data_IF_403445121697
#
_entry.id   IF_403445121697
#
_cell.length_a   1.000
_cell.length_b   1.000
_cell.length_c   1.000
_cell.angle_alpha   90.00
_cell.angle_beta   90.00
_cell.angle_gamma   90.00
#
_symmetry.space_group_name_H-M   'P 1'
#
loop_
_entity.id
_entity.type
_entity.pdbx_description
1 polymer ?
#
# COMPACT_ATOMS: atom_id res chain seq x y z
N UNK A 1 -43.00 -5.50 31.89
CA UNK A 1 -42.18 -6.58 31.84
C UNK A 1 -42.12 -7.31 33.07
N UNK A 2 -42.52 -8.62 33.10
CA UNK A 2 -42.28 -9.49 34.36
C UNK A 2 -41.14 -9.05 33.94
N UNK A 3 -40.24 -9.71 35.27
CA UNK A 3 -38.73 -10.04 35.92
C UNK A 3 -38.87 -11.48 36.30
N UNK A 4 -38.31 -12.07 35.26
CA UNK A 4 -38.49 -13.85 35.29
C UNK A 4 -37.66 -13.47 36.66
N UNK A 5 -38.36 -13.91 37.51
CA UNK A 5 -37.14 -14.50 38.78
C UNK A 5 -36.06 -15.11 38.87
N UNK A 6 -34.95 -15.26 38.91
CA UNK A 6 -33.87 -15.58 39.32
C UNK A 6 -34.00 -17.13 39.39
N UNK A 7 -34.75 -17.62 40.09
CA UNK A 7 -34.93 -18.92 40.71
C UNK A 7 -35.26 -19.49 39.57
N UNK A 8 -36.15 -18.94 38.34
CA UNK A 8 -36.73 -19.52 37.40
C UNK A 8 -35.76 -20.12 36.31
N UNK A 9 -34.73 -19.11 36.05
CA UNK A 9 -33.95 -19.47 35.31
C UNK A 9 -33.20 -20.77 35.39
N UNK A 10 -32.83 -21.15 33.79
CA UNK A 10 -31.74 -22.67 33.77
C UNK A 10 -30.50 -22.34 34.50
N UNK A 11 -30.08 -23.51 34.72
CA UNK A 11 -29.13 -23.37 35.98
C UNK A 11 -27.51 -22.96 35.17
N UNK A 12 -27.39 -23.53 33.65
CA UNK A 12 -26.47 -23.32 33.32
C UNK A 12 -26.25 -22.01 32.38
N UNK A 13 -27.48 -21.21 33.09
CA UNK A 13 -27.33 -19.85 32.32
C UNK A 13 -27.61 -18.90 33.45
N UNK A 14 -27.43 -19.40 34.84
CA UNK A 14 -27.02 -18.40 36.10
C UNK A 14 -25.96 -17.57 36.31
N UNK A 15 -25.87 -16.28 36.23
CA UNK A 15 -24.75 -15.43 36.43
C UNK A 15 -24.57 -15.23 37.83
N UNK A 16 -23.93 -14.39 38.23
CA UNK A 16 -23.24 -14.06 39.72
C UNK A 16 -23.77 -13.03 40.15
N UNK A 17 -24.81 -12.03 39.30
CA UNK A 17 -25.70 -11.26 39.70
C UNK A 17 -27.25 -12.29 40.20
N UNK A 18 -27.35 -13.45 39.35
CA UNK A 18 -28.76 -13.95 39.93
C UNK A 18 -28.80 -15.05 41.06
N UNK A 19 -27.74 -15.10 41.55
CA UNK A 19 -26.98 -15.50 42.62
C UNK A 19 -27.23 -14.58 43.88
N UNK A 20 -27.13 -13.49 43.55
CA UNK A 20 -27.26 -12.03 44.82
C UNK A 20 -28.68 -12.03 44.53
N UNK A 21 -29.31 -12.11 43.88
CA UNK A 21 -30.79 -11.51 43.51
C UNK A 21 -31.32 -12.76 44.40
N UNK A 22 -31.21 -13.87 43.79
CA UNK A 22 -31.64 -15.02 44.75
C UNK A 22 -31.71 -14.72 46.70
N UNK A 23 -30.38 -14.96 46.69
CA UNK A 23 -29.85 -14.66 48.30
C UNK A 23 -30.47 -13.11 48.66
N UNK A 24 -30.85 -12.46 47.93
CA UNK A 24 -31.72 -11.19 48.56
C UNK A 24 -33.34 -11.37 48.81
N UNK A 25 -34.07 -12.19 47.68
CA UNK A 25 -35.15 -12.83 48.08
C UNK A 25 -35.43 -13.88 49.18
N UNK A 26 -34.15 -14.90 49.67
CA UNK A 26 -33.74 -15.76 50.20
C UNK A 26 -34.20 -14.80 51.76
N UNK A 27 -33.15 -13.84 51.83
CA UNK A 27 -32.77 -13.29 53.19
C UNK A 27 -34.48 -12.30 53.14
N UNK A 28 -35.23 -11.79 52.71
CA UNK A 28 -36.41 -11.12 52.68
C UNK A 28 -37.43 -12.35 53.27
N UNK A 29 -37.66 -13.77 53.06
CA UNK A 29 -38.15 -14.85 53.54
C UNK A 29 -37.62 -15.43 55.39
N UNK A 30 -36.78 -14.53 55.22
CA UNK A 30 -35.90 -14.91 56.79
C UNK A 30 -35.83 -13.74 57.49
N UNK A 31 -36.18 -12.64 56.80
CA UNK A 31 -37.09 -11.61 57.63
C UNK A 31 -38.14 -11.94 57.96
N UNK A 32 -39.01 -12.23 57.56
CA UNK A 32 -40.40 -12.64 57.82
C UNK A 32 -40.48 -13.56 58.56
N UNK A 33 -39.84 -14.10 59.01
CA UNK A 33 -40.03 -16.02 59.80
C UNK A 33 -39.46 -15.12 60.91
N UNK A 34 -38.11 -13.97 60.97
CA UNK A 34 -37.62 -14.02 61.86
C UNK A 34 -38.63 -12.74 62.89
N UNK A 35 -39.17 -11.93 62.13
CA UNK A 35 -40.53 -10.94 62.85
C UNK A 35 -41.65 -12.03 63.36
N UNK A 36 -41.96 -13.08 63.00
CA UNK A 36 -43.16 -14.04 63.56
C UNK A 36 -42.21 -14.89 64.86
N UNK A 37 -41.32 -15.42 64.83
CA UNK A 37 -40.95 -16.59 65.19
C UNK A 37 -39.76 -16.15 66.32
N UNK A 38 -39.59 -15.22 65.96
CA UNK A 38 -37.70 -14.74 66.96
C UNK A 38 -36.36 -14.74 65.47
N UNK A 39 -35.54 -14.45 66.44
CA UNK A 39 -33.96 -15.26 65.64
C UNK A 39 -33.60 -16.25 66.01
N UNK A 40 -34.35 -16.84 67.06
CA UNK A 40 -33.90 -18.54 68.07
C UNK A 40 -33.63 -19.39 66.47
N UNK A 41 -35.30 -19.00 65.76
CA UNK A 41 -35.86 -20.21 64.53
C UNK A 41 -34.41 -20.21 63.75
N UNK A 42 -33.92 -19.41 63.46
CA UNK A 42 -33.05 -19.54 61.87
C UNK A 42 -31.61 -19.23 61.99
N UNK A 43 -31.71 -19.06 63.35
CA UNK A 43 -29.87 -18.85 64.23
C UNK A 43 -28.85 -19.79 63.28
N UNK A 44 -29.68 -21.31 63.50
CA UNK A 44 -28.65 -22.31 63.18
C UNK A 44 -28.74 -22.43 61.52
N UNK A 45 -29.69 -21.90 60.65
CA UNK A 45 -30.01 -22.35 59.57
C UNK A 45 -29.14 -21.38 58.48
N UNK A 46 -29.35 -20.20 58.94
CA UNK A 46 -28.68 -19.29 57.85
C UNK A 46 -26.88 -19.20 57.69
N UNK A 47 -26.22 -19.62 58.97
CA UNK A 47 -24.64 -19.86 58.38
C UNK A 47 -24.82 -20.84 56.83
N UNK A 48 -25.92 -21.96 57.01
CA UNK A 48 -25.76 -22.88 56.18
C UNK A 48 -26.45 -22.75 54.57
N UNK A 49 -27.61 -21.83 54.76
CA UNK A 49 -27.65 -21.13 53.35
C UNK A 49 -26.74 -20.46 52.42
N UNK A 50 -26.00 -19.25 53.57
CA UNK A 50 -24.97 -18.75 53.62
C UNK A 50 -24.01 -19.13 52.69
N UNK A 51 -23.36 -20.39 53.04
CA UNK A 51 -22.66 -21.84 52.82
C UNK A 51 -22.85 -21.74 51.29
N UNK A 52 -24.11 -22.72 51.19
CA UNK A 52 -24.69 -22.72 49.66
C UNK A 52 -24.75 -22.32 48.84
N UNK A 53 -25.63 -20.86 49.10
CA UNK A 53 -24.64 -19.58 47.99
C UNK A 53 -23.75 -18.78 47.61
N UNK A 54 -22.96 -19.09 48.85
CA UNK A 54 -21.16 -19.13 48.16
C UNK A 54 -20.97 -19.86 47.45
N UNK A 55 -21.16 -21.62 47.66
CA UNK A 55 -20.50 -22.31 47.08
C UNK A 55 -21.27 -22.70 45.16
N UNK A 56 -22.53 -21.91 44.91
CA UNK A 56 -23.36 -21.30 44.20
C UNK A 56 -22.43 -20.07 43.11
N UNK A 57 -22.03 -19.00 44.02
CA UNK A 57 -21.63 -18.23 43.30
C UNK A 57 -20.29 -18.91 42.76
N UNK A 58 -19.22 -19.47 43.86
CA UNK A 58 -18.04 -20.17 43.06
C UNK A 58 -18.35 -21.19 41.80
N UNK A 59 -19.52 -21.60 42.05
CA UNK A 59 -19.15 -22.62 40.67
C UNK A 59 -20.02 -21.82 39.42
N UNK A 60 -20.94 -20.92 39.21
CA UNK A 60 -21.30 -19.77 38.60
C UNK A 60 -20.15 -19.24 37.89
N UNK A 61 -19.56 -18.52 38.67
CA UNK A 61 -18.22 -17.69 38.26
C UNK A 61 -16.86 -18.70 38.00
N UNK A 62 -16.79 -19.41 38.13
CA UNK A 62 -15.97 -20.66 37.47
C UNK A 62 -16.53 -20.64 35.83
N UNK A 63 -17.83 -21.35 35.94
CA UNK A 63 -18.48 -21.81 34.85
C UNK A 63 -18.42 -20.61 33.58
N UNK A 64 -18.86 -19.36 34.29
CA UNK A 64 -18.46 -18.21 33.08
C UNK A 64 -17.25 -17.86 32.87
N UNK A 65 -16.11 -18.60 33.14
CA UNK A 65 -14.52 -17.97 32.55
C UNK A 65 -14.45 -19.31 32.29
N UNK A 66 -15.03 -20.69 31.87
CA UNK A 66 -14.63 -21.63 31.49
C UNK A 66 -13.97 -21.38 30.02
N UNK A 67 -12.42 -21.26 29.88
CA UNK A 67 -11.78 -20.38 28.75
C UNK A 67 -11.54 -21.95 27.83
N UNK A 68 -11.44 -23.04 27.83
CA UNK A 68 -11.03 -23.99 27.68
C UNK A 68 -12.25 -24.56 26.76
N UNK A 69 -13.41 -23.98 26.95
CA UNK A 69 -14.86 -24.27 26.23
C UNK A 69 -15.19 -23.55 25.10
N UNK A 70 -14.12 -22.04 25.18
CA UNK A 70 -14.81 -21.30 24.27
C UNK A 70 -13.04 -21.28 23.26
N UNK A 71 -11.85 -21.53 24.01
CA UNK A 71 -11.30 -21.88 22.72
C UNK A 71 -11.00 -23.15 21.84
N UNK A 72 -11.64 -24.12 22.78
CA UNK A 72 -12.08 -25.60 21.32
C UNK A 72 -13.33 -24.68 20.82
N UNK A 73 -14.46 -23.77 20.83
CA UNK A 73 -14.98 -22.79 19.86
C UNK A 73 -14.49 -22.63 18.82
N UNK A 74 -13.84 -21.32 19.30
CA UNK A 74 -12.58 -20.61 18.53
C UNK A 74 -11.87 -21.73 17.64
N UNK A 75 -11.09 -22.90 18.28
CA UNK A 75 -10.86 -23.29 17.24
C UNK A 75 -11.07 -24.45 15.92
N UNK A 76 -12.91 -25.09 16.39
CA UNK A 76 -13.66 -25.38 15.64
C UNK A 76 -14.27 -25.01 14.08
N UNK A 77 -14.16 -23.47 14.40
CA UNK A 77 -14.49 -22.72 13.70
C UNK A 77 -13.18 -22.30 12.81
N UNK A 78 -12.16 -21.69 13.37
CA UNK A 78 -11.11 -21.80 13.04
C UNK A 78 -10.81 -23.04 11.66
N UNK A 79 -10.90 -24.34 12.21
CA UNK A 79 -10.52 -25.44 11.49
C UNK A 79 -12.02 -25.76 10.45
N UNK A 80 -13.06 -25.16 10.59
CA UNK A 80 -14.00 -25.11 9.81
C UNK A 80 -13.85 -23.87 8.58
N UNK A 81 -13.13 -23.01 8.83
CA UNK A 81 -13.11 -21.88 7.74
C UNK A 81 -11.48 -22.60 7.04
N UNK A 82 -10.97 -23.14 7.57
CA UNK A 82 -9.53 -23.99 6.99
C UNK A 82 -10.16 -24.99 6.60
N UNK A 83 -11.46 -26.00 6.50
CA UNK A 83 -11.68 -26.84 6.07
C UNK A 83 -12.63 -26.12 4.34
N UNK A 84 -13.28 -25.29 4.91
CA UNK A 84 -13.91 -24.45 3.44
C UNK A 84 -12.58 -24.01 2.46
N UNK A 85 -11.61 -23.58 2.75
CA UNK A 85 -10.58 -22.53 2.06
C UNK A 85 -9.91 -24.03 1.16
N UNK A 86 -9.94 -24.97 1.91
CA UNK A 86 -8.92 -26.10 1.49
C UNK A 86 -9.99 -26.57 0.35
N UNK A 87 -11.28 -26.89 0.40
CA UNK A 87 -12.38 -27.38 -0.47
C UNK A 87 -12.33 -26.60 -1.60
N UNK A 88 -12.14 -25.14 -1.54
CA UNK A 88 -12.56 -23.98 -2.38
C UNK A 88 -11.21 -24.29 -3.65
N UNK A 89 -10.24 -24.42 -2.53
CA UNK A 89 -8.77 -24.12 -3.38
C UNK A 89 -8.85 -25.58 -4.24
N UNK A 90 -8.84 -26.20 -3.78
CA UNK A 90 -9.28 -27.83 -4.37
C UNK A 90 -10.25 -27.65 -5.73
N UNK A 91 -11.50 -27.00 -5.60
CA UNK A 91 -12.50 -26.55 -6.41
C UNK A 91 -11.67 -25.95 -7.83
N UNK A 92 -11.05 -24.91 -7.36
CA UNK A 92 -10.19 -24.09 -8.13
C UNK A 92 -9.15 -24.76 -9.36
N UNK A 93 -8.20 -25.28 -8.52
CA UNK A 93 -7.45 -26.14 -9.53
C UNK A 93 -7.80 -26.68 -10.03
N UNK A 94 -9.26 -27.94 -9.69
CA UNK A 94 -9.64 -28.69 -10.54
C UNK A 94 -10.03 -28.08 -11.87
N UNK A 95 -10.98 -26.90 -11.94
CA UNK A 95 -11.08 -25.88 -12.70
C UNK A 95 -10.19 -25.45 -13.64
N UNK A 96 -9.10 -25.42 -12.70
CA UNK A 96 -7.64 -24.94 -13.98
C UNK A 96 -7.20 -26.35 -14.73
N UNK A 97 -7.55 -27.50 -14.30
CA UNK A 97 -6.87 -28.47 -14.67
C UNK A 97 -7.73 -29.11 -16.25
N UNK A 98 -9.54 -29.15 -15.47
CA UNK A 98 -10.17 -28.64 -16.82
C UNK A 98 -9.87 -28.07 -17.69
N UNK A 99 -9.73 -26.84 -17.44
CA UNK A 99 -9.87 -25.59 -18.41
C UNK A 99 -7.86 -26.54 -19.42
N UNK A 100 -7.11 -26.49 -18.90
CA UNK A 100 -5.80 -27.28 -19.34
C UNK A 100 -5.74 -28.28 -20.45
N UNK A 101 -6.60 -29.18 -19.87
CA UNK A 101 -7.25 -30.40 -20.38
C UNK A 101 -8.07 -30.15 -21.91
N UNK A 102 -8.79 -28.85 -21.28
CA UNK A 102 -9.73 -28.66 -23.05
C UNK A 102 -8.88 -27.66 -23.67
N UNK A 103 -7.49 -27.04 -23.56
CA UNK A 103 -6.86 -26.19 -24.27
C UNK A 103 -6.06 -27.60 -25.42
N UNK A 104 -5.45 -28.11 -24.59
CA UNK A 104 -4.40 -29.30 -25.11
C UNK A 104 -5.43 -30.16 -25.73
N UNK A 105 -7.08 -30.65 -25.20
CA UNK A 105 -8.06 -31.24 -26.47
C UNK A 105 -7.55 -30.93 -27.71
N UNK A 106 -8.18 -29.22 -27.73
CA UNK A 106 -8.16 -28.06 -28.63
C UNK A 106 -6.58 -28.16 -30.08
N UNK A 107 -5.54 -28.10 -29.04
CA UNK A 107 -4.50 -28.11 -30.18
C UNK A 107 -3.96 -29.41 -30.36
N UNK A 108 -4.55 -30.45 -29.90
CA UNK A 108 -4.23 -31.88 -30.36
C UNK A 108 -4.91 -32.10 -31.50
N UNK A 109 -6.13 -31.59 -31.44
CA UNK A 109 -7.63 -31.45 -32.27
C UNK A 109 -6.46 -30.57 -33.72
N UNK A 110 -6.26 -29.26 -33.48
CA UNK A 110 -6.03 -28.66 -34.60
C UNK A 110 -4.85 -28.89 -35.29
N UNK A 111 -3.43 -30.08 -34.16
CA UNK A 111 -2.89 -30.59 -34.80
C UNK A 111 -2.68 -31.90 -35.85
N UNK A 112 -4.39 -32.35 -35.23
CA UNK A 112 -4.36 -33.94 -36.20
C UNK A 112 -5.24 -32.82 -37.41
N UNK A 113 -5.93 -31.91 -37.52
CA UNK A 113 -6.50 -31.32 -38.71
C UNK A 113 -4.77 -30.90 -39.63
N UNK A 114 -4.07 -29.97 -39.07
CA UNK A 114 -3.24 -30.16 -40.16
C UNK A 114 -2.31 -31.03 -40.76
N UNK A 115 -2.37 -32.22 -39.91
CA UNK A 115 -1.69 -33.11 -40.53
C UNK A 115 -2.48 -33.99 -41.49
N UNK A 116 -4.17 -34.03 -40.92
CA UNK A 116 -5.01 -34.64 -42.17
C UNK A 116 -4.85 -33.66 -43.80
N UNK A 117 -5.13 -32.48 -43.62
CA UNK A 117 -4.63 -31.46 -44.65
C UNK A 117 -3.60 -31.60 -45.46
N UNK A 118 -2.11 -31.88 -44.72
CA UNK A 118 -0.82 -31.84 -45.14
C UNK A 118 -0.91 -33.15 -45.90
N UNK A 119 -1.29 -34.57 -45.90
CA UNK A 119 -1.44 -35.81 -46.04
C UNK A 119 -1.88 -35.69 -47.17
N UNK A 120 -3.37 -34.78 -47.43
CA UNK A 120 -4.30 -34.95 -48.59
C UNK A 120 -3.11 -34.12 -49.16
N UNK A 121 -3.21 -32.95 -49.06
CA UNK A 121 -2.52 -31.90 -50.30
C UNK A 121 -0.72 -32.79 -50.80
N UNK A 122 -0.35 -33.67 -50.15
CA UNK A 122 0.65 -34.80 -50.44
C UNK A 122 0.31 -35.57 -51.01
N UNK A 123 -0.73 -36.19 -51.48
CA UNK A 123 -2.03 -37.38 -52.09
C UNK A 123 -1.93 -36.13 -53.20
N UNK A 124 -2.74 -35.01 -53.44
CA UNK A 124 -3.10 -34.17 -54.42
C UNK A 124 -1.61 -33.78 -55.29
N UNK A 125 -0.39 -33.91 -54.85
CA UNK A 125 1.06 -33.01 -55.35
C UNK A 125 1.75 -34.45 -55.86
N UNK A 126 1.22 -35.59 -55.16
CA UNK A 126 1.42 -36.84 -56.08
C UNK A 126 0.33 -37.29 -57.18
N UNK A 127 -0.30 -36.78 -56.73
CA UNK A 127 -1.31 -36.94 -58.27
C UNK A 127 -0.84 -36.27 -59.18
N UNK A 128 -0.78 -35.26 -58.89
CA UNK A 128 -0.41 -34.11 -60.04
C UNK A 128 1.35 -34.35 -60.36
N UNK A 129 2.33 -34.77 -59.75
CA UNK A 129 3.21 -35.25 -60.09
C UNK A 129 3.25 -36.61 -61.07
N UNK A 130 2.56 -36.83 -60.98
CA UNK A 130 2.21 -38.46 -61.61
C UNK A 130 1.40 -38.39 -63.36
N UNK A 131 0.62 -37.58 -63.10
CA UNK A 131 -0.11 -36.75 -64.27
C UNK A 131 0.72 -35.71 -64.94
N UNK A 132 1.51 -35.36 -64.48
CA UNK A 132 2.95 -34.30 -65.16
C UNK A 132 4.05 -34.98 -65.46
N UNK A 133 4.29 -36.31 -65.00
CA UNK A 133 5.55 -36.60 -65.40
C UNK A 133 4.71 -37.89 -66.74
N UNK A 134 3.42 -38.16 -67.13
CA UNK A 134 2.88 -38.74 -68.10
C UNK A 134 3.15 -37.54 -69.76
N UNK A 135 3.12 -36.23 -69.03
CA UNK A 135 2.66 -35.15 -69.83
C UNK A 135 3.58 -34.19 -70.92
N UNK A 136 4.95 -35.12 -70.30
CA UNK A 136 6.32 -34.18 -71.03
C UNK A 136 7.17 -35.42 -71.34
N UNK A 137 6.66 -35.28 -73.11
CA UNK A 137 7.39 -35.87 -73.84
C UNK A 137 8.50 -35.01 -74.27
N UNK A 138 9.54 -35.70 -74.26
CA UNK A 138 10.54 -35.88 -75.00
C UNK A 138 11.32 -34.19 -75.43
N UNK A 139 9.82 -34.05 -76.37
CA UNK A 139 9.75 -33.25 -77.32
C UNK A 139 9.84 -31.86 -77.42
N UNK A 140 9.25 -31.82 -75.76
CA UNK A 140 8.69 -29.94 -75.54
C UNK A 140 10.07 -29.51 -75.21
N UNK A 141 10.80 -30.19 -74.36
CA UNK A 141 12.46 -29.74 -73.95
C UNK A 141 13.51 -29.77 -75.23
N UNK A 142 13.30 -30.04 -76.53
CA UNK A 142 13.77 -29.46 -77.98
C UNK A 142 13.72 -28.23 -78.20
N UNK A 143 12.04 -27.86 -78.22
CA UNK A 143 11.69 -26.72 -78.44
C UNK A 143 12.60 -25.61 -77.39
N UNK A 144 12.88 -25.44 -76.37
CA UNK A 144 13.07 -24.78 -74.89
C UNK A 144 14.76 -24.44 -75.13
N UNK A 145 15.09 -24.72 -76.37
CA UNK A 145 16.48 -24.97 -76.64
C UNK A 145 17.19 -23.20 -77.42
N UNK A 146 15.71 -22.83 -77.29
CA UNK A 146 16.02 -21.05 -78.10
C UNK A 146 15.34 -20.29 -77.18
N UNK A 147 15.68 -20.12 -75.72
CA UNK A 147 15.45 -19.12 -74.55
C UNK A 147 15.49 -17.84 -75.56
N UNK A 148 14.71 -16.83 -75.99
CA UNK A 148 14.73 -15.81 -76.52
C UNK A 148 15.94 -14.49 -75.42
N UNK A 149 16.55 -13.67 -76.28
CA UNK A 149 17.46 -12.50 -76.06
C UNK A 149 16.80 -11.84 -74.59
N UNK A 150 15.48 -11.53 -74.93
CA UNK A 150 15.13 -10.87 -74.34
C UNK A 150 14.30 -11.50 -72.57
N UNK A 151 14.29 -12.73 -72.91
CA UNK A 151 13.93 -13.99 -71.83
C UNK A 151 14.89 -13.88 -71.01
N UNK A 152 16.24 -14.33 -71.75
CA UNK A 152 17.94 -13.96 -71.05
C UNK A 152 17.84 -12.94 -70.28
N UNK A 153 17.20 -11.69 -71.35
CA UNK A 153 18.00 -10.68 -70.34
C UNK A 153 16.63 -10.27 -68.94
N UNK A 154 15.25 -10.64 -69.10
CA UNK A 154 14.85 -10.88 -67.55
C UNK A 154 15.21 -11.88 -67.31
N UNK A 155 15.76 -13.32 -67.17
CA UNK A 155 16.35 -14.06 -66.39
C UNK A 155 17.34 -13.51 -65.66
N UNK A 156 18.08 -12.56 -66.22
CA UNK A 156 19.45 -11.86 -65.48
C UNK A 156 18.71 -10.37 -64.48
N UNK A 157 17.96 -10.33 -65.05
CA UNK A 157 17.27 -9.49 -64.07
C UNK A 157 16.47 -9.56 -62.67
N UNK A 158 16.15 -10.73 -63.01
CA UNK A 158 15.14 -11.60 -62.00
C UNK A 158 15.87 -12.03 -61.10
N UNK A 159 17.21 -12.57 -61.67
CA UNK A 159 18.62 -13.52 -60.73
C UNK A 159 19.11 -12.39 -59.79
N UNK A 160 19.22 -11.19 -60.46
CA UNK A 160 19.88 -9.75 -59.74
C UNK A 160 18.92 -9.29 -58.46
N UNK A 161 17.42 -9.14 -58.61
CA UNK A 161 16.48 -9.18 -57.72
C UNK A 161 16.64 -10.52 -56.59
N UNK A 162 16.44 -11.35 -56.65
CA UNK A 162 16.78 -12.47 -56.50
C UNK A 162 18.14 -11.95 -55.43
N UNK A 163 18.99 -11.84 -55.72
CA UNK A 163 20.38 -12.10 -55.32
C UNK A 163 20.42 -10.97 -53.75
N UNK A 164 19.85 -9.63 -54.52
CA UNK A 164 19.50 -8.84 -53.52
C UNK A 164 18.70 -9.13 -52.58
N UNK A 165 17.67 -9.51 -52.63
CA UNK A 165 16.55 -10.16 -51.89
C UNK A 165 17.01 -10.82 -50.81
N UNK A 166 17.96 -12.01 -51.09
CA UNK A 166 18.52 -13.06 -50.24
C UNK A 166 19.89 -11.83 -49.34
N UNK A 167 20.57 -10.97 -49.65
CA UNK A 167 21.09 -10.18 -48.94
C UNK A 167 20.51 -9.38 -48.31
N UNK A 168 19.69 -9.31 -48.96
CA UNK A 168 18.88 -8.24 -47.60
C UNK A 168 18.00 -9.06 -46.81
N UNK A 169 17.41 -10.21 -46.75
CA UNK A 169 17.20 -10.70 -45.79
C UNK A 169 18.28 -11.37 -45.23
N UNK A 170 19.47 -11.63 -45.45
CA UNK A 170 20.66 -12.27 -44.34
C UNK A 170 21.19 -10.93 -43.62
N UNK A 171 21.00 -9.87 -43.97
CA UNK A 171 20.92 -8.62 -43.25
C UNK A 171 19.82 -8.13 -42.04
N UNK A 172 18.48 -8.32 -42.27
CA UNK A 172 17.56 -8.27 -41.13
C UNK A 172 17.50 -9.66 -41.02
N UNK A 173 17.97 -10.93 -40.89
CA UNK A 173 18.32 -11.76 -39.87
C UNK A 173 19.66 -11.65 -39.17
N UNK A 174 20.61 -10.97 -39.27
CA UNK A 174 21.28 -10.13 -38.50
C UNK A 174 20.52 -9.43 -37.41
N UNK A 175 20.16 -8.05 -37.68
CA UNK A 175 19.48 -7.51 -37.55
C UNK A 175 18.34 -8.02 -36.50
N UNK A 176 17.57 -9.02 -36.74
CA UNK A 176 16.91 -9.67 -35.83
C UNK A 176 17.97 -10.22 -34.89
N UNK A 177 18.66 -11.00 -34.70
CA UNK A 177 19.45 -11.86 -34.17
C UNK A 177 20.16 -10.26 -33.23
N UNK A 178 20.48 -9.34 -33.70
CA UNK A 178 21.17 -8.44 -32.41
C UNK A 178 20.14 -7.62 -31.99
N UNK A 179 18.39 -7.49 -32.04
CA UNK A 179 17.39 -7.75 -31.58
C UNK A 179 17.08 -8.24 -30.36
N UNK A 180 17.13 -9.77 -30.66
CA UNK A 180 16.61 -10.44 -29.26
C UNK A 180 18.04 -10.49 -28.47
N UNK A 181 19.23 -10.26 -29.14
CA UNK A 181 20.29 -10.02 -27.49
C UNK A 181 19.84 -8.78 -26.95
N UNK A 182 19.44 -7.28 -27.09
CA UNK A 182 18.91 -6.84 -26.34
C UNK A 182 17.62 -7.23 -25.70
N UNK A 183 16.72 -8.07 -26.27
CA UNK A 183 15.55 -8.11 -25.76
C UNK A 183 16.20 -9.44 -24.38
N UNK A 184 16.59 -9.93 -24.62
CA UNK A 184 17.49 -10.75 -23.74
C UNK A 184 18.15 -10.43 -22.50
N UNK A 185 18.87 -9.23 -22.69
CA UNK A 185 19.48 -8.09 -22.11
C UNK A 185 18.41 -7.51 -21.18
N UNK A 186 17.84 -6.88 -21.91
CA UNK A 186 16.56 -6.41 -21.03
C UNK A 186 15.77 -7.04 -20.05
N UNK A 187 15.55 -8.24 -20.47
CA UNK A 187 14.43 -9.29 -19.68
C UNK A 187 15.58 -9.63 -18.24
N UNK A 188 16.81 -10.04 -18.39
CA UNK A 188 18.21 -9.67 -17.22
C UNK A 188 17.73 -8.72 -16.51
N UNK A 189 18.07 -7.86 -16.96
CA UNK A 189 17.90 -6.66 -15.96
C UNK A 189 16.77 -6.32 -15.64
N UNK A 190 15.43 -6.27 -16.28
CA UNK A 190 13.89 -6.55 -15.21
C UNK A 190 13.95 -7.95 -14.39
N UNK A 191 14.42 -9.20 -14.62
CA UNK A 191 14.42 -9.91 -13.48
C UNK A 191 15.42 -9.49 -12.21
N UNK A 192 16.38 -9.19 -12.50
CA UNK A 192 17.34 -8.41 -11.44
C UNK A 192 16.79 -7.21 -11.00
N UNK A 193 16.21 -6.25 -10.91
CA UNK A 193 15.17 -5.27 -11.11
C UNK A 193 13.97 -5.78 -9.84
N UNK A 194 13.11 -7.06 -10.23
CA UNK A 194 12.29 -7.62 -9.58
C UNK A 194 12.90 -7.98 -8.39
N UNK A 195 13.75 -8.90 -8.07
CA UNK A 195 14.69 -9.37 -7.09
C UNK A 195 14.76 -8.36 -6.26
N UNK A 196 15.31 -7.36 -6.57
CA UNK A 196 15.76 -6.17 -5.43
C UNK A 196 14.41 -5.57 -5.04
N UNK A 197 13.73 -5.48 -5.96
CA UNK A 197 12.59 -4.75 -5.29
C UNK A 197 11.42 -5.74 -4.11
N UNK A 198 11.47 -7.24 -4.25
CA UNK A 198 11.04 -8.23 -3.32
C UNK A 198 11.69 -7.69 -2.04
N UNK A 199 13.30 -8.14 -2.28
CA UNK A 199 13.99 -7.84 -1.02
C UNK A 199 13.74 -6.51 -0.06
N UNK A 200 13.84 -4.93 -0.96
CA UNK A 200 13.18 -4.10 -0.40
C UNK A 200 11.93 -4.14 0.18
N UNK A 201 10.84 -4.49 -0.47
CA UNK A 201 9.01 -5.01 -0.14
C UNK A 201 9.67 -5.91 1.15
N UNK A 202 10.23 -6.80 1.56
CA UNK A 202 10.64 -7.13 2.64
C UNK A 202 11.37 -6.98 3.37
N UNK A 203 12.39 -6.27 2.98
CA UNK A 203 13.02 -5.16 4.36
C UNK A 203 12.63 -4.29 4.82
N UNK A 204 11.17 -3.20 4.18
CA UNK A 204 10.41 -2.46 4.84
C UNK A 204 9.55 -3.25 5.38
N UNK A 205 8.61 -4.25 5.54
CA UNK A 205 7.93 -4.60 6.29
C UNK A 205 8.23 -5.66 7.76
N UNK A 206 9.85 -6.03 7.48
CA UNK A 206 10.75 -6.23 8.73
C UNK A 206 10.98 -5.13 9.49
N UNK A 207 11.45 -3.80 9.24
CA UNK A 207 11.73 -2.40 9.58
C UNK A 207 10.34 -1.75 10.48
N UNK A 208 9.20 -1.96 9.46
CA UNK A 208 7.82 -1.50 9.82
C UNK A 208 7.60 -2.35 11.15
N UNK A 209 7.63 -3.74 11.42
CA UNK A 209 7.24 -4.80 12.24
C UNK A 209 8.11 -4.28 13.69
N UNK A 210 9.60 -4.17 13.53
CA UNK A 210 10.29 -3.56 14.12
C UNK A 210 9.69 -2.23 14.97
N UNK A 211 9.63 -1.08 13.96
CA UNK A 211 8.97 -0.01 14.23
C UNK A 211 7.80 0.19 15.34
N UNK A 212 6.65 -1.04 14.54
CA UNK A 212 5.29 -1.25 16.34
C UNK A 212 5.99 -1.58 16.88
N UNK A 213 6.48 -2.64 17.28
CA UNK A 213 7.02 -3.34 18.48
C UNK A 213 8.10 -2.20 18.92
N UNK A 214 9.00 -1.81 18.83
CA UNK A 214 9.36 -0.17 19.63
C UNK A 214 8.14 0.63 19.76
N UNK A 215 7.35 1.16 19.35
CA UNK A 215 6.06 1.81 19.58
C UNK A 215 5.60 1.43 20.75
N UNK A 216 4.71 -0.18 20.59
CA UNK A 216 4.17 -0.84 21.62
C UNK A 216 5.35 -0.42 23.24
N UNK A 217 6.57 -1.42 23.62
CA UNK A 217 7.51 -0.91 24.08
C UNK A 217 7.06 0.38 24.62
N UNK A 218 7.13 1.62 23.90
CA UNK A 218 7.56 3.14 24.07
C UNK A 218 6.32 3.06 25.21
N UNK A 219 4.91 3.09 24.94
CA UNK A 219 3.39 2.94 25.48
C UNK A 219 3.38 1.92 26.70
N UNK A 220 3.57 0.99 26.52
CA UNK A 220 4.14 0.37 27.80
C UNK A 220 4.80 1.35 29.20
N UNK A 221 5.80 1.45 28.41
CA UNK A 221 6.56 2.15 29.66
C UNK A 221 6.02 3.27 29.97
N UNK A 222 5.45 4.41 28.96
CA UNK A 222 4.83 5.15 29.23
C UNK A 222 3.67 5.05 30.25
N UNK A 223 2.98 4.48 30.12
CA UNK A 223 1.97 3.76 30.86
C UNK A 223 2.72 3.75 32.53
N UNK A 224 3.29 2.79 32.47
CA UNK A 224 4.03 2.12 33.55
C UNK A 224 4.73 3.34 34.12
N UNK A 225 4.96 4.38 33.56
CA UNK A 225 5.75 5.59 34.40
C UNK A 225 4.55 6.70 35.16
N UNK A 226 3.61 6.13 34.07
CA UNK A 226 1.89 7.30 34.74
C UNK A 226 1.63 6.43 35.55
N UNK A 227 1.49 5.42 36.07
CA UNK A 227 0.94 5.10 36.89
C UNK A 227 1.94 5.14 38.48
N UNK A 228 3.61 4.91 38.02
CA UNK A 228 3.78 5.31 39.33
C UNK A 228 4.00 6.78 39.47
N UNK A 229 3.58 7.75 38.94
CA UNK A 229 3.63 9.31 39.16
C UNK A 229 2.35 9.40 39.92
N UNK A 230 1.17 8.34 39.14
CA UNK A 230 -0.09 8.77 40.31
C UNK A 230 -0.05 8.06 41.42
N UNK A 231 0.85 6.83 41.63
CA UNK A 231 1.11 6.38 43.11
C UNK A 231 1.90 7.26 44.47
N UNK A 232 2.81 8.16 43.68
CA UNK A 232 3.74 9.19 44.31
C UNK A 232 3.11 10.29 44.64
N UNK A 233 1.68 10.82 43.63
CA UNK A 233 0.87 11.97 43.93
C UNK A 233 0.07 11.60 45.28
N UNK A 234 -0.17 10.30 45.15
CA UNK A 234 -1.06 9.74 46.42
C UNK A 234 -0.53 9.71 47.30
N UNK A 235 0.98 9.06 47.51
CA UNK A 235 1.53 9.16 48.69
C UNK A 235 1.88 10.54 49.09
N UNK A 236 1.59 11.61 48.34
CA UNK A 236 2.39 12.98 48.81
C UNK A 236 1.31 13.42 48.97
N UNK A 237 0.05 13.21 48.80
CA UNK A 237 -1.80 13.59 49.76
C UNK A 237 -1.32 13.05 50.95
N UNK A 238 -1.30 11.66 51.15
CA UNK A 238 -1.49 10.99 51.96
C UNK A 238 -0.08 11.40 53.56
N UNK A 239 1.00 11.70 52.85
CA UNK A 239 2.39 12.04 53.74
C UNK A 239 1.86 13.79 54.21
N UNK A 240 0.78 14.51 53.36
CA UNK A 240 0.14 15.93 53.99
C UNK A 240 -0.38 15.96 54.65
N UNK A 241 -1.58 14.72 54.57
CA UNK A 241 -2.87 14.48 55.34
C UNK A 241 -2.16 14.43 57.03
N UNK A 242 -1.40 13.47 56.95
CA UNK A 242 -0.85 12.81 58.18
C UNK A 242 -0.10 13.45 58.91
N UNK A 243 0.62 14.65 58.16
CA UNK A 243 1.36 15.81 58.78
C UNK A 243 0.25 16.88 59.31
N UNK A 244 -0.83 17.16 58.92
CA UNK A 244 -2.52 17.73 58.94
C UNK A 244 -2.83 17.14 59.86
N UNK A 245 -2.65 15.87 60.43
CA UNK A 245 -3.59 15.27 61.69
C UNK A 245 -2.43 15.77 62.86
N UNK A 246 -1.07 15.13 62.95
CA UNK A 246 0.08 15.48 63.91
C UNK A 246 -0.15 16.95 63.95
N UNK A 247 -0.50 18.04 63.36
CA UNK A 247 -0.40 19.09 63.48
C UNK A 247 -1.86 19.63 64.40
N UNK A 248 -2.77 18.72 64.25
CA UNK A 248 -4.17 18.71 65.08
C UNK A 248 -4.31 18.31 66.08
N UNK A 249 -3.57 17.16 66.08
CA UNK A 249 -3.30 16.95 67.34
C UNK A 249 -2.25 17.67 68.54
N UNK A 250 -2.00 18.88 67.78
CA UNK A 250 -1.67 19.79 68.77
C UNK A 250 -2.53 20.96 69.04
N UNK A 251 -3.42 21.11 69.42
CA UNK A 251 -3.74 22.66 70.08
C UNK A 251 -4.13 23.04 71.10
N UNK A 252 -4.12 24.06 71.25
CA UNK A 252 -2.36 25.19 72.02
C UNK A 252 -2.94 25.13 73.54
N UNK A 253 -1.46 25.07 73.97
CA UNK A 253 -1.00 25.73 75.04
C UNK A 253 -0.36 26.88 74.92
N UNK A 254 -1.10 27.71 75.06
CA UNK A 254 -0.15 28.90 75.16
C UNK A 254 1.21 28.89 75.71
N UNK A 255 2.27 29.11 74.96
CA UNK A 255 2.53 30.97 75.52
C UNK A 255 3.77 31.39 74.44
N UNK A 256 4.32 32.55 73.74
CA UNK A 256 5.24 33.11 73.22
C UNK A 256 6.06 32.50 73.19
N UNK A 257 7.25 32.77 72.05
CA UNK A 257 8.14 33.15 71.73
C UNK A 257 8.99 32.38 71.06
N UNK A 258 9.86 33.04 69.78
CA UNK A 258 11.02 32.71 69.33
C UNK A 258 11.13 31.09 67.86
N UNK A 259 11.30 32.55 66.80
CA UNK A 259 11.70 32.32 66.18
C UNK A 259 12.98 31.41 65.92
N UNK A 260 12.95 30.43 64.80
CA UNK A 260 14.49 29.81 64.26
C UNK A 260 14.14 28.41 63.87
N UNK A 261 13.86 27.99 62.64
CA UNK A 261 14.27 26.84 62.37
C UNK A 261 14.75 26.73 60.83
N UNK A 262 15.32 26.68 61.28
CA UNK A 262 16.65 26.41 59.79
C UNK A 262 16.22 25.61 58.81
N UNK A 263 16.03 26.11 57.48
CA UNK A 263 15.71 25.82 56.11
C UNK A 263 16.49 25.27 55.71
N UNK A 264 17.32 24.33 55.96
CA UNK A 264 18.52 23.94 54.88
C UNK A 264 17.63 23.44 53.26
N UNK A 265 18.36 24.14 52.52
CA UNK A 265 18.22 24.23 50.87
C UNK A 265 18.51 22.99 50.67
N UNK A 266 17.75 22.02 49.68
CA UNK A 266 17.55 21.58 48.32
C UNK A 266 16.30 21.29 47.86
N UNK A 267 15.96 22.27 47.49
CA UNK A 267 14.60 22.57 46.23
C UNK A 267 15.27 23.30 45.62
N UNK A 268 16.33 23.66 45.36
CA UNK A 268 16.68 24.63 44.26
C UNK A 268 17.62 24.27 43.08
N UNK A 269 17.57 22.87 42.69
CA UNK A 269 18.14 22.25 41.40
C UNK A 269 17.03 21.15 40.72
N UNK A 270 15.78 22.22 40.22
CA UNK A 270 15.17 21.44 38.97
C UNK A 270 13.63 22.72 38.47
N UNK A 271 13.67 23.51 38.62
CA UNK A 271 12.08 24.37 37.57
C UNK A 271 12.79 25.50 37.24
N UNK A 272 13.84 25.65 36.34
CA UNK A 272 14.28 26.20 35.33
C UNK A 272 13.55 26.46 34.24
N UNK A 273 12.59 25.63 34.00
CA UNK A 273 11.65 25.00 32.52
C UNK A 273 10.68 24.57 32.69
N UNK A 274 9.70 24.66 33.62
CA UNK A 274 8.08 24.09 33.72
C UNK A 274 7.85 25.63 34.35
N UNK A 275 6.58 26.21 33.80
CA UNK A 275 5.50 26.98 34.03
C UNK A 275 5.69 28.01 35.05
N UNK A 276 6.00 29.24 34.03
CA UNK A 276 5.65 30.51 33.70
C UNK A 276 4.29 30.26 33.05
N UNK A 277 3.30 29.35 33.35
CA UNK A 277 1.58 29.39 32.39
C UNK A 277 0.84 30.11 33.40
N UNK A 278 0.53 31.26 33.22
CA UNK A 278 -0.27 32.21 33.22
C UNK A 278 -1.70 31.27 33.08
N UNK A 279 -2.58 31.30 34.40
CA UNK A 279 -3.70 30.33 34.52
C UNK A 279 -5.13 30.51 34.41
N UNK A 280 -4.84 32.53 33.89
CA UNK A 280 -5.76 33.62 33.31
C UNK A 280 -6.12 33.49 31.88
N UNK A 281 -5.51 32.82 31.17
CA UNK A 281 -5.33 32.99 29.74
C UNK A 281 -6.88 32.55 28.96
N UNK A 282 -7.91 33.93 29.06
CA UNK A 282 -9.04 33.56 28.27
C UNK A 282 -9.25 33.02 26.73
N UNK A 283 -7.95 33.15 25.87
CA UNK A 283 -8.18 32.39 24.77
C UNK A 283 -7.14 30.98 24.72
N UNK A 284 -6.57 30.73 26.37
CA UNK A 284 -5.99 29.05 25.91
C UNK A 284 -7.18 27.91 26.18
N UNK A 285 -6.71 26.88 24.39
CA UNK A 285 -7.31 26.19 24.29
C UNK A 285 -7.74 25.05 25.56
N UNK A 286 -9.02 25.01 25.95
CA UNK A 286 -9.32 24.32 27.74
C UNK A 286 -10.26 23.51 26.83
N UNK A 287 -9.43 22.08 26.44
CA UNK A 287 -9.20 20.68 26.29
C UNK A 287 -9.93 19.81 26.91
N UNK A 288 -10.27 19.11 28.03
CA UNK A 288 -10.66 17.96 28.70
C UNK A 288 -9.87 16.80 28.13
N UNK A 289 -9.03 15.90 28.98
CA UNK A 289 -8.32 14.97 28.57
C UNK A 289 -8.93 14.39 27.78
N UNK A 290 -10.82 13.90 27.99
CA UNK A 290 -11.62 13.45 27.18
C UNK A 290 -11.48 13.98 25.96
N UNK A 291 -11.66 14.96 25.76
CA UNK A 291 -11.50 16.03 24.27
C UNK A 291 -10.14 15.62 23.68
N UNK A 292 -9.42 15.36 24.41
CA UNK A 292 -7.89 15.75 23.78
C UNK A 292 -7.80 14.06 23.19
N UNK A 293 -8.19 13.40 23.41
CA UNK A 293 -8.29 12.01 23.60
C UNK A 293 -8.62 11.43 22.10
N UNK A 294 -10.34 12.12 22.36
CA UNK A 294 -11.07 11.91 20.79
C UNK A 294 -10.56 12.67 19.55
N UNK A 295 -10.12 14.17 19.96
CA UNK A 295 -9.17 14.36 18.70
C UNK A 295 -7.87 14.01 18.15
N UNK A 296 -7.56 12.94 19.14
CA UNK A 296 -6.22 11.83 19.15
C UNK A 296 -6.62 11.18 18.57
N UNK A 297 -7.81 9.97 18.57
CA UNK A 297 -8.42 9.45 18.07
C UNK A 297 -9.05 9.77 16.54
N UNK A 298 -9.30 10.90 16.12
CA UNK A 298 -9.81 11.19 14.95
C UNK A 298 -9.11 11.94 14.16
N UNK A 299 -7.98 12.36 14.60
CA UNK A 299 -6.96 12.46 13.81
C UNK A 299 -6.19 11.23 13.58
N UNK A 300 -6.10 10.15 14.50
CA UNK A 300 -5.67 8.86 13.82
C UNK A 300 -6.25 8.35 12.69
N UNK A 301 -7.58 8.11 12.95
CA UNK A 301 -8.78 7.87 11.71
C UNK A 301 -8.51 8.44 10.58
N UNK A 302 -8.32 10.23 10.59
CA UNK A 302 -8.28 10.75 8.82
C UNK A 302 -7.24 10.99 8.63
N UNK A 303 -6.12 10.45 9.84
CA UNK A 303 -4.55 9.86 8.69
C UNK A 303 -4.93 8.71 8.19
N UNK A 304 -5.22 7.61 8.87
CA UNK A 304 -5.41 6.36 8.03
C UNK A 304 -6.61 6.46 6.74
N UNK A 305 -7.45 7.52 6.44
CA UNK A 305 -7.93 7.49 5.82
C UNK A 305 -7.43 8.29 4.41
N UNK A 306 -6.81 9.08 5.06
CA UNK A 306 -6.07 9.94 4.29
C UNK A 306 -4.82 9.08 3.01
N UNK A 307 -4.35 8.25 3.95
CA UNK A 307 -3.38 7.19 3.46
C UNK A 307 -4.72 6.06 2.91
N UNK A 308 -5.47 5.52 2.66
CA UNK A 308 -6.09 4.97 2.17
C UNK A 308 -6.31 5.42 0.34
N UNK A 309 -6.82 6.89 0.62
CA UNK A 309 -7.62 7.59 -0.17
C UNK A 309 -5.93 7.94 -1.43
N UNK A 310 -5.00 7.99 -0.45
CA UNK A 310 -3.52 8.31 -1.24
C UNK A 310 -3.14 7.10 -1.97
N UNK A 311 -3.51 6.00 -1.58
CA UNK A 311 -3.43 5.08 -2.41
C UNK A 311 -3.90 4.15 -3.02
N UNK A 312 -5.67 4.59 -3.20
CA UNK A 312 -6.74 5.12 -4.28
C UNK A 312 -6.90 6.10 -5.39
N UNK A 313 -5.83 7.13 -4.84
CA UNK A 313 -5.28 7.92 -6.09
C UNK A 313 -3.62 7.47 -7.00
N UNK A 314 -3.41 6.73 -6.28
CA UNK A 314 -2.29 6.28 -6.88
C UNK A 314 -2.65 5.81 -7.67
N UNK A 315 -3.50 4.56 -6.71
CA UNK A 315 -3.95 3.51 -8.29
C UNK A 315 -4.38 4.10 -9.38
N UNK A 316 -5.07 4.61 -8.94
CA UNK A 316 -6.40 5.77 -10.83
C UNK A 316 -5.02 6.95 -11.30
N UNK A 317 -4.09 6.55 -10.71
CA UNK A 317 -3.16 7.58 -11.46
C UNK A 317 -2.64 6.33 -12.17
N UNK A 318 -2.17 5.88 -11.84
CA UNK A 318 -1.40 4.62 -12.41
C UNK A 318 -2.35 3.69 -14.00
N UNK A 319 -3.38 3.47 -12.96
CA UNK A 319 -4.20 2.81 -14.28
C UNK A 319 -4.44 4.00 -15.74
N UNK A 320 -5.02 4.88 -15.12
CA UNK A 320 -4.72 6.47 -16.17
C UNK A 320 -3.37 6.15 -16.81
N UNK A 321 -2.33 5.61 -16.30
CA UNK A 321 -0.70 6.37 -16.95
C UNK A 321 -0.76 4.67 -17.63
N UNK A 322 -1.77 3.58 -17.24
CA UNK A 322 -1.27 2.39 -18.23
C UNK A 322 -2.86 2.50 -19.31
N UNK A 323 -3.75 2.93 -19.24
CA UNK A 323 -4.71 3.15 -20.09
C UNK A 323 -4.32 4.25 -20.98
N UNK A 324 -3.26 5.56 -20.63
CA UNK A 324 -2.77 6.31 -22.28
C UNK A 324 -1.95 5.20 -23.02
N UNK A 325 -1.01 4.19 -22.24
CA UNK A 325 -0.02 2.94 -22.91
C UNK A 325 -1.05 2.44 -23.38
N UNK A 326 -1.89 2.06 -23.08
CA UNK A 326 -2.78 0.93 -23.95
C UNK A 326 -3.51 1.00 -25.10
N UNK A 327 -3.62 2.71 -24.95
CA UNK A 327 -4.07 3.58 -26.33
C UNK A 327 -3.12 3.76 -27.35
N UNK A 328 -1.95 3.64 -27.19
CA UNK A 328 -0.96 3.44 -27.99
C UNK A 328 -0.60 2.12 -28.27
N UNK A 329 -0.56 1.52 -28.12
CA UNK A 329 -0.33 -0.34 -28.31
C UNK A 329 -1.37 -1.15 -29.03
N UNK A 330 -2.64 -0.48 -29.63
CA UNK A 330 -3.67 -1.21 -30.53
C UNK A 330 -4.00 -0.70 -31.60
N UNK A 331 -2.49 -0.97 -32.43
CA UNK A 331 -2.29 -0.83 -33.94
C UNK A 331 -1.85 -2.36 -34.55
N UNK A 332 -2.59 -2.92 -35.33
CA UNK A 332 -2.46 -4.12 -36.07
C UNK A 332 -1.17 -3.51 -36.75
N UNK A 333 0.39 -4.36 -37.04
CA UNK A 333 1.21 -4.10 -37.59
C UNK A 333 1.59 -4.33 -39.16
N UNK A 334 1.50 -3.50 -39.50
CA UNK A 334 2.35 -3.54 -41.27
C UNK A 334 3.40 -2.26 -41.08
N UNK A 335 4.14 -2.77 -41.14
CA UNK A 335 6.30 -2.18 -41.55
C UNK A 335 5.43 -1.45 -43.13
N UNK A 336 5.26 -0.46 -43.60
CA UNK A 336 7.70 -0.04 -43.47
C UNK A 336 8.05 1.47 -43.35
N UNK A 337 9.05 1.57 -42.59
CA UNK A 337 10.12 2.73 -43.22
C UNK A 337 10.03 4.04 -42.52
N UNK A 338 11.55 4.09 -41.78
CA UNK A 338 11.84 5.54 -41.78
C UNK A 338 11.21 6.49 -41.72
N UNK A 339 10.66 7.11 -41.23
CA UNK A 339 10.32 8.57 -41.28
C UNK A 339 9.70 9.84 -39.63
N UNK A 340 10.69 10.98 -40.11
CA UNK A 340 10.71 11.38 -39.13
C UNK A 340 9.04 12.44 -38.45
N UNK A 341 8.80 12.95 -37.16
CA UNK A 341 7.48 12.85 -36.84
C UNK A 341 6.80 14.06 -37.85
N UNK A 342 5.72 13.96 -38.43
CA UNK A 342 5.13 14.33 -39.23
C UNK A 342 4.36 15.19 -38.70
N UNK A 343 4.58 17.16 -38.40
CA UNK A 343 4.12 18.13 -37.92
C UNK A 343 3.07 18.14 -38.94
N UNK A 344 1.34 18.19 -38.26
CA UNK A 344 0.19 18.58 -38.72
C UNK A 344 0.15 19.46 -39.92
N UNK A 345 -0.42 19.27 -41.00
CA UNK A 345 -0.66 19.76 -42.04
C UNK A 345 -1.15 21.36 -42.19
N UNK A 346 -1.72 21.26 -40.82
CA UNK A 346 -1.97 22.80 -39.83
C UNK A 346 -0.77 23.76 -39.46
N UNK A 347 -0.07 22.95 -38.56
CA UNK A 347 1.20 23.64 -37.83
C UNK A 347 1.87 23.98 -39.41
N UNK A 348 2.63 23.09 -40.02
CA UNK A 348 3.32 23.65 -41.31
C UNK A 348 2.86 24.54 -42.28
N UNK A 349 1.62 24.87 -42.46
CA UNK A 349 0.96 26.31 -42.62
C UNK A 349 1.04 27.93 -41.85
N UNK A 350 0.73 27.31 -41.09
CA UNK A 350 0.78 28.61 -40.01
C UNK A 350 2.47 28.66 -39.96
N UNK A 351 3.42 27.62 -39.62
CA UNK A 351 5.13 28.52 -39.26
C UNK A 351 5.27 28.59 -40.60
N UNK A 352 5.43 27.89 -41.90
CA UNK A 352 5.72 27.82 -43.08
C UNK A 352 5.32 29.44 -43.74
N UNK A 353 3.92 29.22 -43.95
CA UNK A 353 3.74 30.47 -44.78
C UNK A 353 2.98 31.39 -43.97
N UNK A 354 2.14 31.46 -42.72
CA UNK A 354 1.61 32.65 -42.28
C UNK A 354 2.59 33.10 -41.24
N UNK A 355 3.37 32.65 -40.44
CA UNK A 355 4.17 33.59 -39.41
C UNK A 355 5.65 33.98 -40.24
N UNK A 356 5.79 33.75 -41.35
CA UNK A 356 6.85 34.91 -42.30
C UNK A 356 5.84 35.94 -42.79
N UNK A 357 4.68 35.84 -42.79
CA UNK A 357 3.91 37.08 -43.92
C UNK A 357 3.59 37.59 -42.70
N UNK A 358 3.61 37.62 -41.54
CA UNK A 358 2.87 38.17 -40.19
C UNK A 358 4.21 38.93 -39.62
N UNK A 359 5.49 38.44 -39.54
CA UNK A 359 6.85 38.69 -39.13
C UNK A 359 7.71 40.11 -40.40
N UNK A 360 7.18 39.43 -41.26
CA UNK A 360 6.96 40.64 -43.00
C UNK A 360 6.16 41.73 -42.81
N UNK A 361 5.19 42.29 -41.44
CA UNK A 361 4.41 43.03 -41.70
C UNK A 361 3.29 42.94 -42.92
N UNK A 362 3.22 41.85 -44.05
CA UNK A 362 2.23 41.99 -45.03
C UNK A 362 0.63 41.69 -44.31
N UNK A 363 0.26 41.50 -43.45
CA UNK A 363 -1.02 41.70 -42.64
C UNK A 363 -1.37 42.37 -41.92
N UNK A 364 -1.41 43.69 -42.49
CA UNK A 364 -2.09 44.78 -41.27
C UNK A 364 -3.15 44.38 -40.76
N UNK A 365 -3.33 44.86 -39.28
CA UNK A 365 -4.68 44.96 -38.54
C UNK A 365 -5.84 43.46 -38.20
N UNK A 366 -5.19 42.58 -37.95
CA UNK A 366 -6.19 42.06 -37.32
C UNK A 366 -6.18 41.71 -35.88
N UNK A 367 -7.29 42.03 -35.06
CA UNK A 367 -7.47 42.62 -33.71
C UNK A 367 -7.36 41.36 -32.57
N UNK A 368 -7.43 40.05 -33.30
CA UNK A 368 -7.31 38.82 -32.65
C UNK A 368 -6.22 38.26 -32.37
N UNK A 369 -5.15 39.10 -32.93
CA UNK A 369 -3.54 38.15 -32.84
C UNK A 369 -3.15 38.69 -31.59
N UNK A 370 -3.47 40.14 -30.95
CA UNK A 370 -2.99 40.79 -29.87
C UNK A 370 -2.76 39.58 -28.44
N UNK A 371 -3.26 39.00 -28.28
CA UNK A 371 -3.17 37.99 -27.41
C UNK A 371 -1.87 37.39 -27.46
N UNK A 372 -1.54 36.70 -28.72
CA UNK A 372 -0.50 36.20 -28.72
C UNK A 372 0.77 36.48 -29.05
N UNK A 373 0.62 37.80 -29.02
CA UNK A 373 1.56 38.99 -29.32
C UNK A 373 2.69 39.11 -27.46
N UNK A 374 1.39 39.18 -27.09
CA UNK A 374 1.80 39.69 -25.52
C UNK A 374 2.12 38.37 -24.68
N UNK A 375 2.03 36.72 -25.15
CA UNK A 375 2.62 35.71 -25.41
C UNK A 375 3.74 35.18 -25.39
N UNK A 376 4.33 35.93 -26.40
CA UNK A 376 5.90 35.63 -26.79
C UNK A 376 6.62 37.26 -26.42
N UNK A 377 6.24 38.44 -26.22
CA UNK A 377 6.87 39.10 -25.10
C UNK A 377 6.98 38.61 -24.24
N UNK A 378 6.44 37.77 -22.86
CA UNK A 378 6.83 37.34 -21.71
C UNK A 378 6.97 36.19 -22.18
N UNK A 379 7.22 35.17 -22.88
CA UNK A 379 8.42 34.30 -22.87
C UNK A 379 9.60 34.58 -23.20
N UNK A 380 9.71 35.44 -24.45
CA UNK A 380 10.74 35.46 -24.57
C UNK A 380 11.70 36.68 -23.33
N UNK A 381 10.85 37.25 -22.68
CA UNK A 381 11.77 37.92 -22.10
C UNK A 381 12.08 37.23 -20.43
N UNK A 382 11.27 35.65 -20.35
CA UNK A 382 11.40 35.07 -19.65
C UNK A 382 12.47 34.03 -20.14
N UNK A 383 12.54 33.50 -21.21
CA UNK A 383 13.75 32.64 -22.05
C UNK A 383 15.36 33.56 -21.53
N UNK A 384 15.33 35.02 -22.24
CA UNK A 384 16.60 35.68 -21.86
C UNK A 384 16.71 35.83 -20.51
N UNK A 385 15.88 35.80 -19.34
CA UNK A 385 16.15 35.74 -18.16
C UNK A 385 16.52 34.28 -17.70
N UNK A 386 15.89 33.92 -18.13
CA UNK A 386 16.54 32.03 -17.82
C UNK A 386 17.78 32.20 -18.19
N UNK A 387 18.31 32.30 -19.91
CA UNK A 387 19.75 31.93 -20.46
C UNK A 387 20.51 33.09 -19.68
N UNK A 388 20.39 34.24 -19.12
CA UNK A 388 21.36 34.94 -18.60
C UNK A 388 21.39 34.57 -17.24
N UNK A 389 20.53 34.23 -16.27
CA UNK A 389 20.61 33.68 -15.20
C UNK A 389 22.00 32.39 -15.14
N UNK A 390 21.26 31.26 -16.06
CA UNK A 390 21.89 30.41 -15.98
C UNK A 390 23.72 30.43 -16.91
N UNK A 391 23.83 31.03 -17.41
CA UNK A 391 25.02 31.35 -17.80
C UNK A 391 25.68 32.77 -16.89
N UNK A 392 25.33 32.74 -15.64
CA UNK A 392 25.73 33.82 -14.32
C UNK A 392 25.84 33.01 -13.70
N UNK A 393 25.25 31.64 -13.20
CA UNK A 393 25.53 30.39 -12.82
C UNK A 393 26.58 29.56 -12.68
N UNK A 394 26.86 29.54 -14.34
CA UNK A 394 27.26 28.39 -14.90
C UNK A 394 28.87 29.00 -14.46
N UNK A 395 28.73 30.79 -14.55
CA UNK A 395 30.73 31.61 -14.64
C UNK A 395 30.56 31.52 -13.31
N UNK A 396 29.66 31.71 -12.00
CA UNK A 396 30.42 31.92 -10.83
C UNK A 396 30.54 30.45 -10.27
N UNK A 397 29.98 29.40 -11.01
CA UNK A 397 30.23 28.03 -10.35
C UNK A 397 31.83 27.54 -10.50
N UNK A 398 31.78 27.89 -12.43
CA UNK A 398 33.55 27.73 -12.65
C UNK A 398 34.59 28.55 -11.95
N UNK A 399 34.16 29.97 -11.29
CA UNK A 399 35.09 30.56 -10.81
C UNK A 399 35.15 29.96 -9.61
N UNK A 400 34.11 29.71 -8.73
CA UNK A 400 34.53 28.92 -7.53
C UNK A 400 35.20 27.81 -7.74
N UNK A 401 34.97 26.74 -8.80
CA UNK A 401 35.93 25.73 -8.96
C UNK A 401 37.39 25.66 -9.53
N UNK A 402 37.77 27.48 -10.04
CA UNK A 402 39.03 27.32 -10.58
C UNK A 402 39.73 28.05 -8.65
N UNK A 403 39.32 28.86 -8.34
CA UNK A 403 39.41 29.15 -7.13
C UNK A 403 39.65 27.63 -6.05
N UNK A 404 38.39 27.03 -6.23
CA UNK A 404 38.84 25.65 -5.08
C UNK A 404 40.38 24.99 -5.83
N UNK A 405 40.69 24.81 -7.03
CA UNK A 405 41.77 23.94 -7.86
C UNK A 405 42.80 24.63 -7.30
N UNK A 406 42.93 26.24 -7.54
CA UNK A 406 44.04 26.94 -7.05
C UNK A 406 44.32 26.78 -5.56
N UNK A 407 43.68 26.85 -4.79
CA UNK A 407 43.64 26.89 -2.78
C UNK A 407 44.10 25.46 -2.73
N UNK A 408 43.89 24.27 -3.55
CA UNK A 408 44.23 22.89 -3.44
C UNK A 408 45.61 22.63 -3.68
N UNK A 409 45.97 23.36 -4.84
CA UNK A 409 46.94 23.46 -5.68
C UNK A 409 48.51 24.24 -4.88
N UNK A 410 48.05 25.01 -3.97
CA UNK A 410 48.88 26.30 -3.28
C UNK A 410 48.76 25.66 -1.64
N UNK A 411 48.26 24.58 -1.23
CA UNK A 411 48.26 23.82 0.10
C UNK A 411 49.37 22.71 -0.29
N UNK A 412 49.44 22.22 -0.93
CA UNK A 412 50.51 20.55 -1.95
C UNK A 412 51.80 21.48 -1.95
N UNK A 413 52.93 22.42 -2.11
CA UNK A 413 53.63 23.27 -2.32
C UNK A 413 54.14 23.79 -1.09
N UNK A 414 53.38 23.89 0.23
CA UNK A 414 54.09 24.01 1.68
C UNK A 414 54.63 23.19 2.51
#
# INVERSE_FOLDING_TARGET
MEQISALEKNVAELTVMDVYDIASVVGQEFERVIDQYGCEAISRLMPKVVRVLEILEVLVSRNHINPEMEELRLELDRLRLERMDRIEKEKKHQKELELVEDVWRGEAQDLLGQIAQLQEENKQLLSNLSLKDGSFTEEEFQKHEGMSERERQVMKKLKEVVDKQRDEIRAKDRELVLKSEDVEALQQQQSRLMKINHDLRHRITVVEAQGKSLIEQKVELQAYLQTKEQEYGNMRVEIVKLRERLKGDQQPNGDEQNAETEDINEDSIFDSDRMSLDLKDSNRPRFTLQELRDVLHERNELKAKVFMLQEELAYYKSEDAEEENKLQQSSPIINPKMTTPQESGIKRLIFTAIMPMVAAGLIADDPTLQPIRRLIALVGISFLAYVTLGVFFFCVCMQCVCVCVCVTMSAVEF
#
